data_IF_517637930664
#
_entry.id   IF_517637930664
#
_cell.length_a   1.000
_cell.length_b   1.000
_cell.length_c   1.000
_cell.angle_alpha   90.00
_cell.angle_beta   90.00
_cell.angle_gamma   90.00
#
_symmetry.space_group_name_H-M   'P 1'
#
loop_
_entity.id
_entity.type
_entity.pdbx_description
1 polymer ?
#
# COMPACT_ATOMS: atom_id res chain seq x y z
N UNK A 1 -22.46 4.38 0.60
CA UNK A 1 -21.73 4.76 -0.33
C UNK A 1 -20.28 5.34 0.62
N UNK A 2 -19.08 5.42 0.50
CA UNK A 2 -17.98 5.34 1.06
C UNK A 2 -17.25 6.73 0.22
N UNK A 3 -16.87 7.72 0.80
CA UNK A 3 -15.25 9.28 -0.18
C UNK A 3 -14.31 8.36 0.27
N UNK A 4 -13.50 8.43 -0.80
CA UNK A 4 -12.04 8.08 -1.17
C UNK A 4 -11.79 8.12 0.60
N UNK A 5 -11.96 8.93 1.15
CA UNK A 5 -11.35 8.90 2.89
C UNK A 5 -12.10 8.15 3.52
N UNK A 6 -12.95 7.58 3.79
CA UNK A 6 -13.46 6.46 4.33
C UNK A 6 -12.57 5.98 4.17
N UNK A 7 -12.55 5.25 2.35
CA UNK A 7 -12.14 3.91 2.27
C UNK A 7 -10.61 3.75 2.58
N UNK A 8 -9.49 5.22 2.18
CA UNK A 8 -8.16 5.39 2.92
C UNK A 8 -8.10 4.82 4.32
N UNK A 9 -9.33 5.31 5.23
CA UNK A 9 -9.15 5.00 6.99
C UNK A 9 -9.41 2.90 6.71
N UNK A 10 -10.32 3.10 5.75
CA UNK A 10 -11.00 1.30 6.27
C UNK A 10 -9.48 0.37 6.07
N UNK A 11 -8.71 1.17 4.82
CA UNK A 11 -7.45 -0.03 4.69
C UNK A 11 -6.42 0.61 5.96
N UNK A 12 -6.18 1.39 6.17
CA UNK A 12 -5.29 1.89 7.41
C UNK A 12 -5.69 1.35 9.05
N UNK A 13 -7.04 1.30 8.95
CA UNK A 13 -7.05 0.65 10.30
C UNK A 13 -6.53 -0.87 10.18
N UNK A 14 -6.45 -1.36 8.74
CA UNK A 14 -6.65 -2.81 9.10
C UNK A 14 -4.89 -2.80 8.95
N UNK A 15 -4.94 -1.96 8.01
CA UNK A 15 -2.97 -2.33 8.16
C UNK A 15 -2.45 -1.84 8.94
N UNK A 16 -2.83 -0.99 9.71
CA UNK A 16 -1.62 -0.61 11.08
C UNK A 16 -1.12 -1.74 12.12
N UNK A 17 -2.53 -2.84 12.15
CA UNK A 17 -2.15 -4.21 12.97
C UNK A 17 -1.68 -5.36 12.26
N UNK A 18 -1.14 -4.93 10.71
CA UNK A 18 0.11 -6.04 10.10
C UNK A 18 1.23 -6.25 10.08
N UNK A 19 1.60 -7.09 10.03
CA UNK A 19 3.03 -7.87 10.19
C UNK A 19 4.05 -6.59 9.45
N UNK A 20 3.32 -5.94 7.62
CA UNK A 20 3.58 -5.43 7.31
C UNK A 20 4.04 -3.99 7.92
N UNK A 21 3.55 -3.27 8.64
CA UNK A 21 3.27 -1.95 9.63
C UNK A 21 4.59 -2.19 10.36
N UNK A 22 4.43 -3.40 10.96
CA UNK A 22 5.49 -3.65 12.01
C UNK A 22 6.96 -3.75 11.35
N UNK A 23 6.82 -4.46 10.27
CA UNK A 23 8.07 -4.60 9.86
C UNK A 23 9.19 -3.07 9.54
N UNK A 24 8.32 -2.22 8.06
CA UNK A 24 8.38 -1.29 7.80
C UNK A 24 9.26 -0.16 9.00
N UNK A 25 10.70 0.40 8.27
CA UNK A 25 11.49 1.28 8.95
C UNK A 25 10.51 2.68 9.30
N UNK A 26 9.40 2.82 8.34
CA UNK A 26 8.95 3.93 8.08
C UNK A 26 7.77 4.85 8.80
N UNK A 27 6.54 5.25 8.27
CA UNK A 27 5.49 5.40 8.67
C UNK A 27 4.13 4.61 8.03
N UNK A 28 3.50 4.56 8.28
CA UNK A 28 1.82 4.34 7.57
C UNK A 28 1.11 5.61 7.82
N UNK A 29 0.78 6.30 6.17
CA UNK A 29 0.22 7.24 5.82
C UNK A 29 -0.96 7.31 5.00
N UNK A 30 -2.01 7.91 5.70
CA UNK A 30 -3.42 7.73 4.78
C UNK A 30 -2.91 9.16 3.49
N UNK A 31 -2.09 10.31 3.69
CA UNK A 31 -2.07 11.37 2.47
C UNK A 31 -0.80 11.40 2.39
N UNK A 32 0.35 11.24 2.49
CA UNK A 32 1.70 11.69 2.06
C UNK A 32 2.59 11.14 2.92
N UNK A 33 3.63 10.81 2.62
CA UNK A 33 5.32 10.69 3.34
C UNK A 33 5.38 11.92 4.02
N UNK A 34 6.08 11.47 5.41
CA UNK A 34 6.82 12.45 6.41
C UNK A 34 7.64 13.63 5.21
N UNK A 35 7.95 14.81 5.60
CA UNK A 35 8.77 15.48 4.85
C UNK A 35 9.92 14.55 4.34
N UNK A 36 11.16 15.06 3.66
CA UNK A 36 12.42 14.51 3.68
C UNK A 36 12.25 12.86 3.85
N UNK A 37 11.73 12.24 4.32
CA UNK A 37 11.65 10.64 4.85
C UNK A 37 12.50 9.75 3.61
N UNK A 38 13.33 9.25 4.49
CA UNK A 38 14.27 8.05 3.78
C UNK A 38 14.19 6.69 4.13
N UNK A 39 12.79 6.86 5.20
CA UNK A 39 12.63 5.20 5.84
C UNK A 39 11.40 4.65 4.74
N UNK A 40 11.37 3.21 4.85
CA UNK A 40 10.33 2.33 4.33
C UNK A 40 9.04 2.92 4.89
N UNK A 41 8.28 4.01 3.74
CA UNK A 41 7.33 4.51 4.71
C UNK A 41 6.16 3.75 3.83
N UNK A 42 5.08 3.52 4.16
CA UNK A 42 3.70 2.79 3.12
C UNK A 42 2.75 4.14 3.09
N UNK A 43 2.24 4.44 1.86
CA UNK A 43 1.46 4.89 1.35
C UNK A 43 0.23 4.57 0.97
N UNK A 44 -0.87 4.98 1.25
CA UNK A 44 -2.55 4.56 1.08
C UNK A 44 -2.88 5.69 -0.02
N UNK A 45 -3.73 5.51 -1.38
CA UNK A 45 -4.11 6.22 -1.75
C UNK A 45 -5.14 5.43 -2.98
N UNK A 46 -6.65 6.47 -2.96
CA UNK A 46 -7.48 5.76 -4.09
C UNK A 46 -7.19 6.71 -4.85
N UNK A 47 -7.67 5.64 -6.21
CA UNK A 47 -7.07 6.23 -7.25
C UNK A 47 -8.48 6.18 -8.17
N UNK A 48 -9.48 5.65 -8.10
CA UNK A 48 -10.84 5.65 -8.61
C UNK A 48 -11.48 4.95 -7.91
N UNK A 49 -12.98 5.79 -7.72
CA UNK A 49 -14.05 5.52 -6.76
C UNK A 49 -15.44 5.56 -7.44
N UNK A 50 -15.69 4.41 -7.93
CA UNK A 50 -17.14 4.05 -8.94
C UNK A 50 -18.35 3.90 -7.71
N UNK A 51 -18.99 5.50 -7.72
CA UNK A 51 -19.95 5.45 -6.57
C UNK A 51 -21.28 4.68 -6.84
N UNK A 52 -21.23 3.43 -7.71
CA UNK A 52 -22.72 3.13 -8.24
C UNK A 52 -22.99 2.14 -7.54
N UNK A 53 -24.11 1.48 -7.56
CA UNK A 53 -25.02 0.52 -6.89
C UNK A 53 -23.83 -0.68 -6.31
N UNK A 54 -22.92 -1.40 -6.41
CA UNK A 54 -21.83 -1.77 -5.91
C UNK A 54 -20.10 -1.51 -5.81
N UNK A 55 -20.07 -0.24 -5.23
CA UNK A 55 -19.42 0.88 -5.17
C UNK A 55 -18.36 0.02 -4.85
N UNK A 56 -17.01 0.16 -6.09
CA UNK A 56 -15.75 -0.27 -6.62
C UNK A 56 -14.97 0.76 -6.72
N UNK A 57 -13.58 0.57 -5.94
CA UNK A 57 -12.74 1.57 -5.76
C UNK A 57 -11.19 1.04 -6.19
N UNK A 58 -10.51 1.67 -6.78
CA UNK A 58 -8.90 0.94 -7.13
C UNK A 58 -7.81 1.89 -5.77
N UNK A 59 -7.45 0.66 -5.29
CA UNK A 59 -6.46 1.65 -3.79
C UNK A 59 -5.17 0.98 -4.44
N UNK A 60 -4.11 2.16 -4.23
CA UNK A 60 -2.81 2.05 -4.09
C UNK A 60 -2.14 1.77 -2.72
N UNK A 61 -1.80 0.82 -2.46
CA UNK A 61 -0.61 0.32 -1.25
C UNK A 61 0.80 0.97 -1.71
N UNK A 62 1.47 1.62 -1.07
CA UNK A 62 2.39 1.73 -1.84
C UNK A 62 3.82 1.77 -1.25
N UNK A 63 4.50 1.07 -1.05
CA UNK A 63 5.94 0.60 -0.15
C UNK A 63 7.47 1.00 -0.38
N UNK A 64 7.76 2.65 0.25
CA UNK A 64 9.39 3.01 -0.61
C UNK A 64 10.07 1.92 0.77
N UNK A 65 11.79 1.69 -0.38
CA UNK A 65 12.76 0.78 -0.05
C UNK A 65 13.59 1.79 -0.59
N UNK A 66 14.56 2.07 0.32
CA UNK A 66 15.77 2.96 -0.05
C UNK A 66 16.81 1.60 -0.77
N UNK A 67 17.65 2.17 -1.66
CA UNK A 67 18.36 2.08 -2.64
C UNK A 67 19.40 1.47 -1.39
N UNK A 68 20.45 0.55 -2.04
CA UNK A 68 21.69 0.43 -1.24
C UNK A 68 22.68 0.51 -1.97
N UNK A 69 23.93 1.42 -0.99
CA UNK A 69 25.27 1.45 -2.06
C UNK A 69 26.11 0.29 -2.41
N UNK A 70 26.41 -0.13 -3.39
CA UNK A 70 27.41 -0.83 -3.62
C UNK A 70 28.22 -0.36 -4.65
N UNK A 71 29.39 -0.59 -4.62
CA UNK A 71 31.18 -0.10 -4.88
C UNK A 71 30.63 1.62 -5.57
N UNK A 72 30.22 2.31 -4.72
CA UNK A 72 29.95 3.57 -5.00
C UNK A 72 28.74 3.71 -5.83
N UNK A 73 27.82 2.81 -5.65
CA UNK A 73 26.59 3.18 -7.02
C UNK A 73 25.45 2.38 -5.97
N UNK A 74 24.20 3.14 -6.42
CA UNK A 74 23.07 2.85 -5.42
C UNK A 74 22.46 2.03 -6.06
N UNK A 75 21.55 0.70 -5.85
CA UNK A 75 21.13 -0.46 -6.46
C UNK A 75 20.10 -0.49 -5.74
N UNK A 76 19.10 -1.02 -6.89
CA UNK A 76 18.10 -2.00 -5.72
C UNK A 76 18.23 -3.02 -4.47
N UNK A 77 17.89 -2.76 -2.88
CA UNK A 77 17.91 -3.70 -2.42
C UNK A 77 17.16 -4.46 -2.28
N UNK A 78 17.49 -5.79 -2.98
CA UNK A 78 17.05 -6.52 -3.44
C UNK A 78 16.53 -7.59 -2.53
N UNK A 79 17.19 -7.72 -1.24
CA UNK A 79 16.94 -8.55 -0.37
C UNK A 79 15.82 -8.53 0.26
N UNK A 80 16.23 -6.82 0.92
CA UNK A 80 15.10 -6.22 1.72
C UNK A 80 13.72 -6.46 0.81
N UNK A 81 13.15 -5.62 0.02
CA UNK A 81 12.29 -5.82 -1.63
C UNK A 81 11.62 -6.36 -1.47
N UNK A 82 12.26 -7.97 -1.26
CA UNK A 82 11.62 -9.20 -1.44
C UNK A 82 11.11 -9.75 -0.11
N UNK A 83 11.81 -9.24 0.86
CA UNK A 83 11.52 -9.50 2.51
C UNK A 83 9.96 -8.67 2.17
N UNK A 84 9.82 -7.23 1.94
CA UNK A 84 8.61 -6.36 2.36
C UNK A 84 7.57 -6.71 1.02
N UNK A 85 8.18 -7.26 -0.15
CA UNK A 85 7.02 -7.54 -1.29
C UNK A 85 6.44 -8.98 -0.71
N UNK A 86 6.92 -9.93 -0.03
CA UNK A 86 6.38 -11.43 0.14
C UNK A 86 5.60 -10.86 1.79
N UNK A 87 5.67 -9.40 2.58
CA UNK A 87 4.47 -9.13 3.65
C UNK A 87 3.61 -8.68 2.57
N UNK A 88 3.52 -7.73 1.71
CA UNK A 88 2.31 -7.16 0.89
C UNK A 88 1.47 -8.35 0.39
N UNK A 89 1.93 -9.19 -0.01
CA UNK A 89 1.03 -10.54 -0.27
C UNK A 89 0.49 -11.58 0.71
N UNK A 90 1.27 -11.04 2.07
CA UNK A 90 0.52 -11.61 3.10
C UNK A 90 -0.67 -10.49 3.52
N UNK A 91 -0.95 -9.18 3.49
CA UNK A 91 -1.48 -8.74 4.25
C UNK A 91 -2.63 -8.32 3.00
N UNK A 92 -2.14 -8.38 1.91
CA UNK A 92 -2.92 -7.44 0.53
C UNK A 92 -4.24 -8.66 0.32
N UNK A 93 -3.21 -10.17 -0.05
CA UNK A 93 -3.96 -10.34 -1.26
C UNK A 93 -5.61 -10.56 -0.97
N UNK A 94 -5.50 -10.74 0.18
CA UNK A 94 -7.56 -10.80 0.38
C UNK A 94 -7.15 -9.97 1.81
N UNK A 95 -8.35 -9.19 1.95
CA UNK A 95 -8.88 -8.40 3.35
C UNK A 95 -10.18 -7.81 3.42
N UNK A 96 -10.67 -9.25 4.09
CA UNK A 96 -11.91 -8.55 4.48
C UNK A 96 -12.12 -8.06 5.76
N UNK A 97 -12.79 -6.67 5.58
CA UNK A 97 -13.18 -5.44 6.93
C UNK A 97 -14.51 -6.29 7.21
N UNK A 98 -15.26 -5.26 8.18
CA UNK A 98 -16.44 -5.24 8.40
C UNK A 98 -17.64 -5.26 7.97
N UNK A 99 -17.52 -4.06 6.42
CA UNK A 99 -18.24 -3.47 5.66
C UNK A 99 -17.76 -3.79 4.04
N UNK A 100 -17.01 -4.51 4.13
CA UNK A 100 -15.65 -4.31 3.04
C UNK A 100 -15.15 -5.75 2.62
N UNK A 101 -14.88 -5.53 1.59
CA UNK A 101 -13.41 -6.62 0.81
C UNK A 101 -12.77 -6.26 0.05
N UNK A 102 -11.32 -6.44 -0.03
CA UNK A 102 -10.05 -6.00 -1.04
C UNK A 102 -9.78 -6.98 -1.19
N UNK A 103 -9.28 -6.87 -2.32
CA UNK A 103 -8.03 -8.19 -3.51
C UNK A 103 -6.81 -7.42 -3.98
N UNK A 104 -5.90 -8.52 -3.67
CA UNK A 104 -4.66 -7.58 -4.87
C UNK A 104 -4.78 -7.99 -5.74
N UNK A 105 -4.60 -7.38 -7.22
CA UNK A 105 -5.20 -7.57 -8.35
C UNK A 105 -3.12 -7.09 -9.01
N UNK A 106 -2.84 -6.65 -8.68
CA UNK A 106 -1.45 -6.72 -9.30
C UNK A 106 -0.61 -5.99 -8.08
N UNK A 107 0.92 -6.34 -8.38
CA UNK A 107 2.15 -5.67 -7.53
C UNK A 107 3.28 -5.60 -8.67
N UNK A 108 3.98 -4.42 -8.46
CA UNK A 108 4.94 -4.15 -9.05
C UNK A 108 5.94 -3.38 -7.86
N UNK A 109 7.23 -3.70 -8.66
CA UNK A 109 7.98 -2.87 -8.57
C UNK A 109 8.97 -2.12 -9.14
N UNK A 110 9.31 -1.12 -8.70
CA UNK A 110 9.63 0.22 -9.77
C UNK A 110 10.18 0.74 -9.38
N UNK A 111 11.44 2.16 -9.93
CA UNK A 111 11.80 2.93 -9.50
C UNK A 111 11.49 3.71 -9.20
N UNK A 112 11.34 4.53 -7.81
CA UNK A 112 10.49 5.43 -7.50
C UNK A 112 11.10 6.86 -7.88
N UNK A 113 10.17 7.94 -8.19
CA UNK A 113 10.30 9.20 -8.64
C UNK A 113 11.43 10.09 -8.40
N UNK A 114 11.45 10.26 -6.37
CA UNK A 114 12.74 10.52 -5.64
C UNK A 114 14.45 9.57 -6.30
N UNK A 115 14.95 10.16 -6.28
CA UNK A 115 16.55 9.30 -6.45
C UNK A 115 16.97 8.14 -5.43
N UNK A 116 17.47 7.01 -5.52
CA UNK A 116 17.72 5.82 -4.96
C UNK A 116 16.70 5.40 -3.89
N UNK A 117 15.72 5.00 -4.31
CA UNK A 117 14.43 4.34 -4.10
C UNK A 117 14.10 3.65 -5.08
N UNK A 118 13.30 2.43 -4.43
CA UNK A 118 12.19 1.72 -5.26
C UNK A 118 10.69 1.88 -4.16
N UNK A 119 10.15 1.75 -5.44
CA UNK A 119 8.57 1.37 -4.49
C UNK A 119 7.93 0.15 -5.29
N UNK A 120 7.52 -0.37 -3.99
CA UNK A 120 6.56 -1.80 -4.18
C UNK A 120 5.17 -1.00 -4.21
N UNK A 121 4.75 -1.44 -5.72
CA UNK A 121 2.87 -1.00 -5.92
C UNK A 121 2.49 -1.51 -5.93
N UNK A 122 1.01 -1.83 -4.98
CA UNK A 122 0.36 -2.97 -4.73
C UNK A 122 -1.02 -2.33 -4.76
N UNK A 123 -1.94 -2.85 -6.23
CA UNK A 123 -3.00 -2.23 -7.06
C UNK A 123 -4.18 -3.35 -6.37
N UNK A 124 -5.01 -2.52 -5.63
CA UNK A 124 -6.18 -3.11 -4.91
C UNK A 124 -7.59 -3.42 -5.37
N UNK A 125 -8.59 -3.86 -5.39
CA UNK A 125 -9.70 -3.48 -5.69
C UNK A 125 -10.49 -3.86 -4.35
N UNK A 126 -11.11 -2.85 -4.20
CA UNK A 126 -12.07 -2.41 -3.06
C UNK A 126 -13.26 -2.62 -3.62
N UNK A 127 -13.94 -3.55 -2.21
CA UNK A 127 -15.76 -3.27 -3.03
C UNK A 127 -16.12 -3.13 -1.48
N UNK A 128 -17.45 -2.40 -1.54
CA UNK A 128 -18.44 -2.47 -0.07
C UNK A 128 -19.52 -3.76 -0.45
N UNK A 129 -19.33 -4.33 0.71
CA UNK A 129 -19.78 -5.89 0.75
C UNK A 129 -21.18 -5.23 1.03
N UNK A 130 -22.16 -5.66 0.31
CA UNK A 130 -23.51 -5.13 0.23
C UNK A 130 -24.04 -5.08 1.73
N UNK A 131 -24.48 -4.13 2.06
CA UNK A 131 -25.14 -3.75 3.09
C UNK A 131 -26.90 -3.66 3.16
N UNK A 132 -27.24 -4.65 2.52
CA UNK A 132 -28.46 -4.33 2.74
C UNK A 132 -29.50 -4.28 1.87
N UNK A 133 -29.42 -4.50 1.81
CA UNK A 133 -30.83 -4.84 1.68
C UNK A 133 -30.92 -4.05 1.44
#
# INVERSE_FOLDING_TARGET
MKSDIDIRDDIYEYLKESELAAEVTGTLSKTKRPLNSRKEDIVISVRANAPTQRQEATVYVNVYVQDEKIDGQYEEATARTRTLAELCFRALTIVYGKEYYCHLDEQRIEEAADDNEHVITNKLTYQIINEGK
#
